data_IF_013097549387
#
_entry.id   IF_013097549387
#
_cell.length_a   1.000
_cell.length_b   1.000
_cell.length_c   1.000
_cell.angle_alpha   90.00
_cell.angle_beta   90.00
_cell.angle_gamma   90.00
#
_symmetry.space_group_name_H-M   'P 1'
#
loop_
_entity.id
_entity.type
_entity.pdbx_description
1 polymer ?
#
# COMPACT_ATOMS: atom_id res chain seq x y z
N UNK A 1 0.87 -14.43 6.90
CA UNK A 1 1.85 -13.96 7.95
C UNK A 1 1.98 -12.10 7.99
N UNK A 2 2.20 -11.90 9.43
CA UNK A 2 2.16 -10.58 9.33
C UNK A 2 3.47 -9.82 8.54
N UNK A 3 2.88 -8.66 7.75
CA UNK A 3 4.35 -7.81 7.52
C UNK A 3 4.90 -7.39 7.70
N UNK A 4 6.10 -7.96 7.90
CA UNK A 4 7.58 -6.99 9.16
C UNK A 4 7.79 -5.89 7.90
N UNK A 5 7.50 -4.57 8.52
CA UNK A 5 7.95 -3.65 7.81
C UNK A 5 9.93 -3.89 8.36
N UNK A 6 10.39 -3.89 7.42
CA UNK A 6 12.21 -3.69 8.04
C UNK A 6 12.30 -2.43 8.28
N UNK A 7 13.25 -1.99 9.14
CA UNK A 7 13.15 -0.68 9.47
C UNK A 7 14.49 -0.02 9.28
N UNK A 8 14.12 0.96 7.97
CA UNK A 8 15.30 1.78 7.53
C UNK A 8 16.50 1.56 8.33
N UNK A 9 16.86 2.25 9.65
CA UNK A 9 17.66 2.46 10.46
C UNK A 9 18.17 0.91 10.74
N UNK A 10 17.65 -0.09 10.39
CA UNK A 10 18.52 -1.60 10.04
C UNK A 10 19.40 -1.84 9.05
N UNK A 11 18.99 -1.25 7.69
CA UNK A 11 19.99 -0.97 7.05
C UNK A 11 21.07 0.09 7.38
N UNK A 12 21.04 0.61 7.71
CA UNK A 12 22.23 1.72 7.96
C UNK A 12 23.15 1.97 9.51
N UNK A 13 22.19 0.62 10.41
CA UNK A 13 23.48 0.47 11.58
C UNK A 13 24.51 0.03 11.18
N UNK A 14 26.14 0.88 11.55
CA UNK A 14 27.19 0.61 11.16
C UNK A 14 27.80 -0.79 12.10
N UNK A 15 26.96 -1.05 13.41
CA UNK A 15 27.02 -2.38 14.54
C UNK A 15 26.85 -3.84 13.64
N UNK A 16 26.10 -3.16 12.00
CA UNK A 16 25.80 -4.66 11.34
C UNK A 16 26.68 -4.96 10.36
N UNK A 17 27.29 -3.68 10.19
CA UNK A 17 28.57 -4.22 9.26
C UNK A 17 29.63 -4.63 10.56
N UNK A 18 29.97 -4.37 10.85
CA UNK A 18 30.69 -4.98 12.40
C UNK A 18 30.79 -6.41 12.55
N UNK A 19 29.30 -6.60 12.63
CA UNK A 19 28.88 -8.36 13.09
C UNK A 19 29.36 -8.97 11.93
N UNK A 20 28.56 -8.37 10.20
CA UNK A 20 29.12 -8.99 9.26
C UNK A 20 30.98 -9.38 9.21
N UNK A 21 31.79 -8.67 9.47
CA UNK A 21 32.85 -8.83 9.30
C UNK A 21 33.08 -10.00 10.87
N UNK A 22 32.89 -9.42 11.59
CA UNK A 22 32.72 -10.78 12.74
C UNK A 22 32.50 -12.06 12.38
N UNK A 23 31.81 -12.27 11.57
CA UNK A 23 30.83 -13.51 10.99
C UNK A 23 31.32 -14.00 10.18
N UNK A 24 32.58 -13.19 9.42
CA UNK A 24 32.67 -13.73 7.81
C UNK A 24 31.57 -14.05 6.61
N UNK A 25 30.48 -12.90 6.99
CA UNK A 25 29.11 -13.32 6.43
C UNK A 25 29.20 -12.15 5.46
N UNK A 26 28.04 -11.58 4.18
CA UNK A 26 27.87 -10.65 3.75
C UNK A 26 26.62 -9.93 4.39
N UNK A 27 26.66 -8.47 4.61
CA UNK A 27 25.73 -7.83 5.21
C UNK A 27 24.18 -8.15 5.25
N UNK A 28 24.24 -8.91 3.72
CA UNK A 28 22.66 -9.13 3.58
C UNK A 28 22.24 -10.19 4.29
N UNK A 29 23.51 -11.24 4.65
CA UNK A 29 23.07 -12.82 5.24
C UNK A 29 22.57 -12.18 7.16
N UNK A 30 23.92 -11.11 7.36
CA UNK A 30 23.59 -10.63 8.80
C UNK A 30 21.68 -10.06 8.86
N UNK A 31 21.82 -9.35 7.61
CA UNK A 31 20.36 -8.29 7.84
C UNK A 31 19.42 -9.27 8.01
N UNK A 32 19.44 -10.45 7.13
CA UNK A 32 18.36 -11.80 6.63
C UNK A 32 18.01 -12.57 8.32
N UNK A 33 19.58 -12.76 8.77
CA UNK A 33 19.40 -13.09 9.97
C UNK A 33 19.13 -12.99 11.41
N UNK A 34 18.85 -11.94 11.33
CA UNK A 34 18.38 -10.76 12.42
C UNK A 34 17.02 -10.49 12.38
N UNK A 35 16.82 -10.66 11.67
CA UNK A 35 15.54 -9.65 11.40
C UNK A 35 14.57 -11.40 11.04
N UNK A 36 14.96 -12.31 10.38
CA UNK A 36 14.22 -13.42 10.37
C UNK A 36 13.93 -14.41 11.17
N UNK A 37 15.50 -14.80 11.81
CA UNK A 37 15.23 -15.53 12.84
C UNK A 37 15.28 -14.65 14.25
N UNK A 38 16.57 -14.03 14.62
CA UNK A 38 16.53 -13.70 16.22
C UNK A 38 15.29 -12.95 16.07
N UNK A 39 14.90 -11.81 15.78
CA UNK A 39 14.03 -10.76 15.98
C UNK A 39 12.47 -11.10 16.25
N UNK A 40 12.41 -11.84 15.08
CA UNK A 40 11.18 -12.91 15.02
C UNK A 40 11.08 -13.38 16.20
N UNK A 41 11.51 -14.73 16.64
CA UNK A 41 12.02 -14.78 17.90
C UNK A 41 11.52 -13.97 19.84
N UNK A 42 12.05 -12.81 19.61
CA UNK A 42 11.83 -11.68 19.95
C UNK A 42 10.09 -11.28 20.42
N UNK A 43 9.85 -11.09 18.99
CA UNK A 43 7.84 -10.52 18.64
C UNK A 43 7.09 -11.74 19.42
N UNK A 44 7.49 -13.29 18.50
CA UNK A 44 7.03 -14.36 19.18
C UNK A 44 6.54 -14.62 20.57
N UNK A 45 7.88 -14.43 21.29
CA UNK A 45 7.53 -14.42 22.87
C UNK A 45 7.50 -13.35 23.07
N UNK A 46 7.18 -12.25 22.37
CA UNK A 46 7.08 -10.60 23.41
C UNK A 46 7.95 -10.33 24.10
N UNK A 47 9.44 -10.54 24.18
CA UNK A 47 10.42 -10.55 25.08
C UNK A 47 11.33 -10.22 23.95
N UNK A 48 12.58 -9.02 24.90
CA UNK A 48 13.24 -8.74 24.03
C UNK A 48 14.58 -8.81 24.88
N UNK A 49 14.43 -10.49 26.28
CA UNK A 49 15.60 -11.05 26.57
C UNK A 49 15.41 -12.35 26.37
N UNK A 50 16.30 -13.18 25.37
CA UNK A 50 16.93 -14.11 24.67
C UNK A 50 17.86 -14.69 25.25
N UNK A 51 18.08 -15.98 25.31
CA UNK A 51 19.16 -16.90 25.83
C UNK A 51 20.25 -17.16 24.60
N UNK A 52 21.26 -17.28 25.21
CA UNK A 52 22.59 -17.11 24.22
C UNK A 52 22.08 -18.62 23.13
N UNK A 53 22.27 -19.68 23.65
CA UNK A 53 21.72 -20.72 23.23
C UNK A 53 21.13 -20.62 21.80
N UNK A 54 19.12 -20.19 22.59
CA UNK A 54 18.56 -20.07 21.43
C UNK A 54 19.00 -18.53 20.17
N UNK A 55 19.79 -17.92 20.36
CA UNK A 55 20.31 -16.82 19.60
C UNK A 55 21.35 -17.77 18.68
N UNK A 56 21.96 -18.43 18.99
CA UNK A 56 23.11 -19.45 18.05
C UNK A 56 21.89 -20.39 17.89
N UNK A 57 21.04 -20.93 18.20
CA UNK A 57 20.18 -21.97 17.28
C UNK A 57 19.29 -21.32 16.16
N UNK A 58 18.75 -20.29 16.31
CA UNK A 58 18.34 -19.48 15.50
C UNK A 58 19.25 -18.67 13.96
N UNK A 59 19.91 -18.42 14.55
CA UNK A 59 21.42 -17.61 13.77
C UNK A 59 21.87 -19.26 12.68
N UNK A 60 21.87 -20.10 13.43
CA UNK A 60 22.24 -21.61 12.59
C UNK A 60 23.76 -21.27 12.89
N UNK A 61 24.34 -20.53 14.12
CA UNK A 61 26.22 -20.09 14.05
C UNK A 61 26.29 -20.06 14.97
N UNK A 62 27.02 -21.34 15.50
CA UNK A 62 27.85 -20.80 17.01
C UNK A 62 28.91 -19.63 17.38
N UNK A 63 28.38 -18.86 18.06
CA UNK A 63 28.69 -17.72 18.87
C UNK A 63 28.53 -16.48 18.40
N UNK A 64 27.24 -16.81 17.36
CA UNK A 64 26.90 -15.60 16.92
C UNK A 64 26.04 -14.54 17.94
N UNK A 65 25.74 -14.95 19.24
CA UNK A 65 25.48 -14.04 19.69
C UNK A 65 26.59 -13.41 20.85
N UNK A 66 27.67 -14.47 21.28
CA UNK A 66 28.60 -13.07 21.15
C UNK A 66 29.16 -12.61 20.27
N UNK A 67 29.20 -12.47 18.63
CA UNK A 67 29.41 -11.54 18.23
C UNK A 67 28.55 -10.40 18.05
N UNK A 68 27.05 -10.82 18.71
CA UNK A 68 25.85 -9.68 18.25
C UNK A 68 26.85 -8.92 19.91
N UNK A 69 27.25 -9.01 20.93
CA UNK A 69 27.19 -8.26 22.04
C UNK A 69 29.16 -7.71 21.86
N UNK A 70 29.67 -8.05 20.82
CA UNK A 70 30.80 -7.06 21.02
C UNK A 70 30.57 -6.16 19.88
N UNK A 71 29.72 -6.40 19.13
CA UNK A 71 28.91 -5.07 18.16
C UNK A 71 27.96 -4.70 18.76
N UNK A 72 27.60 -4.50 19.96
CA UNK A 72 26.80 -3.51 20.56
C UNK A 72 25.21 -3.91 20.20
N UNK A 73 24.92 -5.26 19.36
CA UNK A 73 23.60 -5.03 19.09
C UNK A 73 22.74 -6.03 20.18
N UNK A 74 23.25 -6.31 21.30
CA UNK A 74 22.95 -7.10 22.58
C UNK A 74 23.83 -6.98 23.36
N UNK A 75 23.02 -6.94 24.87
CA UNK A 75 23.68 -6.58 26.14
C UNK A 75 23.16 -7.61 27.24
N UNK A 76 24.07 -8.47 27.88
CA UNK A 76 23.71 -9.05 28.62
C UNK A 76 22.93 -8.52 30.15
N UNK A 77 21.64 -9.37 30.24
CA UNK A 77 21.11 -8.72 31.23
C UNK A 77 21.53 -9.22 33.05
N UNK A 78 21.54 -9.22 33.88
CA UNK A 78 21.58 -9.33 35.16
C UNK A 78 21.23 -10.54 35.60
N UNK A 79 20.04 -11.09 34.47
CA UNK A 79 19.34 -12.72 34.65
C UNK A 79 20.43 -13.88 33.64
N UNK A 80 21.65 -13.09 33.37
CA UNK A 80 22.10 -14.24 32.21
C UNK A 80 21.61 -14.38 31.12
N UNK A 81 20.54 -13.57 30.49
CA UNK A 81 20.05 -14.09 29.21
C UNK A 81 20.17 -12.31 28.44
N UNK A 82 20.46 -12.49 27.26
CA UNK A 82 20.28 -11.43 26.27
C UNK A 82 19.54 -10.15 26.15
N UNK A 83 19.76 -9.08 25.81
CA UNK A 83 19.40 -8.34 25.47
C UNK A 83 19.04 -7.75 24.18
N UNK A 84 18.21 -8.31 23.25
CA UNK A 84 18.69 -7.61 21.90
C UNK A 84 18.37 -6.24 21.87
N UNK A 85 19.17 -5.53 21.17
CA UNK A 85 18.66 -4.06 20.51
C UNK A 85 17.45 -3.86 19.66
N UNK A 86 16.59 -2.81 19.93
CA UNK A 86 15.63 -2.38 18.46
C UNK A 86 14.28 -3.21 18.70
N UNK A 87 14.14 -4.40 19.64
CA UNK A 87 13.55 -5.47 19.74
C UNK A 87 12.35 -5.03 21.21
N UNK A 88 13.14 -4.80 21.66
CA UNK A 88 12.33 -4.01 23.08
C UNK A 88 10.98 -2.68 22.48
N UNK A 89 11.44 -1.77 21.55
CA UNK A 89 10.89 -1.10 21.25
C UNK A 89 9.80 -1.21 20.17
N UNK A 90 10.20 -2.11 19.50
CA UNK A 90 9.17 -2.65 18.88
C UNK A 90 8.12 -3.87 19.27
N UNK A 91 8.55 -4.51 20.19
CA UNK A 91 7.54 -4.67 20.85
C UNK A 91 6.45 -4.37 21.82
N UNK A 92 7.20 -3.18 22.36
CA UNK A 92 6.30 -1.71 22.78
C UNK A 92 5.37 -1.15 21.91
N UNK A 93 5.72 -1.23 20.86
CA UNK A 93 4.74 -0.34 19.51
C UNK A 93 3.50 -1.46 19.24
N UNK A 94 3.95 -2.67 18.83
CA UNK A 94 3.44 -3.66 18.37
C UNK A 94 2.43 -4.06 19.29
N UNK A 95 2.27 -4.27 20.53
CA UNK A 95 1.37 -4.60 22.15
C UNK A 95 0.92 -2.96 21.81
N UNK A 96 1.02 -2.12 21.87
CA UNK A 96 0.32 -1.01 21.52
C UNK A 96 -0.78 -0.89 20.44
N UNK A 97 -0.36 -1.33 19.41
CA UNK A 97 -1.18 -1.30 17.99
C UNK A 97 -1.95 -2.29 17.90
N UNK A 98 -1.65 -2.93 19.07
CA UNK A 98 -2.50 -4.68 18.87
C UNK A 98 -3.85 -4.08 19.96
N UNK A 99 -3.86 -3.32 21.16
CA UNK A 99 -4.44 -2.44 22.14
C UNK A 99 -5.34 -1.97 21.23
N UNK A 100 -4.62 -0.76 20.80
CA UNK A 100 -5.64 0.36 20.15
C UNK A 100 -6.76 -0.41 18.65
N UNK A 101 -6.23 -1.53 17.87
CA UNK A 101 -7.27 -2.07 17.65
C UNK A 101 -8.48 -3.23 18.01
N UNK A 102 -7.90 -3.82 19.44
CA UNK A 102 -8.99 -4.09 19.97
C UNK A 102 -10.06 -3.08 20.39
N UNK A 103 -9.56 -1.95 20.94
CA UNK A 103 -10.64 -0.62 21.44
C UNK A 103 -11.24 -0.06 20.30
N UNK A 104 -10.44 -0.41 18.93
CA UNK A 104 -11.47 0.44 18.23
C UNK A 104 -12.63 -0.51 17.43
N UNK A 105 -11.70 -2.04 16.99
CA UNK A 105 -13.05 -2.76 16.94
C UNK A 105 -14.48 -3.01 18.07
N UNK A 106 -14.04 -3.25 19.34
CA UNK A 106 -15.03 -3.09 20.21
C UNK A 106 -15.78 -1.46 20.08
N UNK A 107 -15.66 -0.51 19.59
CA UNK A 107 -15.98 0.74 19.83
C UNK A 107 -16.75 0.61 18.19
N UNK A 108 -16.36 -0.26 17.58
CA UNK A 108 -17.23 -0.27 16.19
C UNK A 108 -17.92 -1.40 16.35
N UNK A 109 -18.15 -2.12 16.89
CA UNK A 109 -19.12 -3.01 17.30
C UNK A 109 -20.10 -2.44 18.52
N UNK A 110 -19.66 -1.73 18.87
CA UNK A 110 -21.09 -1.38 19.77
C UNK A 110 -21.64 -0.25 19.05
N UNK A 111 -20.98 0.66 18.19
CA UNK A 111 -21.60 1.21 17.24
C UNK A 111 -22.76 0.77 16.07
N UNK A 112 -22.45 -0.57 15.80
CA UNK A 112 -23.34 -1.80 14.89
C UNK A 112 -24.56 -2.15 15.56
N UNK A 113 -24.13 -2.52 16.74
CA UNK A 113 -25.19 -3.12 17.63
C UNK A 113 -26.84 -1.94 18.40
N UNK A 114 -25.80 -0.43 18.00
CA UNK A 114 -26.82 0.49 18.48
C UNK A 114 -27.82 1.05 17.04
N UNK A 115 -27.40 0.57 15.62
CA UNK A 115 -28.04 1.12 14.74
C UNK A 115 -29.46 0.55 15.05
N UNK A 116 -30.66 1.22 15.00
CA UNK A 116 -31.82 0.35 15.04
C UNK A 116 -32.34 -0.27 13.75
N UNK A 117 -32.17 -1.73 13.83
CA UNK A 117 -32.54 -2.22 12.48
C UNK A 117 -33.91 -1.60 12.15
N UNK A 118 -33.64 -0.55 10.96
CA UNK A 118 -35.23 -0.40 10.29
C UNK A 118 -35.56 -1.43 9.57
N UNK A 119 -37.12 -1.20 10.37
CA UNK A 119 -38.15 -2.45 10.07
C UNK A 119 -38.64 -1.36 8.78
N UNK A 120 -38.34 -2.34 7.57
CA UNK A 120 -38.73 -1.68 6.32
C UNK A 120 -40.46 -2.43 6.32
N UNK A 121 -41.27 -1.86 6.84
CA UNK A 121 -42.72 -1.66 6.50
C UNK A 121 -42.86 -1.48 5.12
N UNK A 122 -44.09 -2.38 4.95
CA UNK A 122 -44.82 -2.12 3.67
C UNK A 122 -44.27 -2.68 2.25
N UNK A 123 -45.45 -3.41 1.26
CA UNK A 123 -46.41 -4.19 0.99
C UNK A 123 -46.68 -5.47 0.45
N UNK A 124 -47.50 -5.68 0.60
CA UNK A 124 -47.62 -7.35 -0.11
C UNK A 124 -47.43 -8.00 -1.40
N UNK A 125 -46.97 -9.18 -1.83
CA UNK A 125 -47.69 -9.45 -2.95
C UNK A 125 -47.88 -11.67 -2.65
N UNK A 126 -48.98 -12.18 -2.92
CA UNK A 126 -49.31 -13.44 -2.63
C UNK A 126 -48.16 -14.34 -3.08
N UNK A 127 -48.24 -15.54 -2.64
CA UNK A 127 -47.43 -16.93 -2.94
C UNK A 127 -48.02 -17.32 -3.59
N UNK A 128 -47.41 -17.64 -5.00
CA UNK A 128 -47.62 -18.88 -5.64
C UNK A 128 -46.81 -19.35 -6.38
N UNK A 129 -45.94 -20.45 -5.85
CA UNK A 129 -45.35 -21.02 -6.71
C UNK A 129 -45.92 -22.17 -7.97
N UNK A 130 -45.62 -21.84 -8.98
CA UNK A 130 -45.54 -23.14 -10.36
C UNK A 130 -44.50 -22.63 -11.35
N UNK A 131 -43.65 -23.87 -11.27
CA UNK A 131 -43.26 -24.69 -13.13
C UNK A 131 -42.48 -23.79 -13.64
N UNK A 132 -41.13 -24.00 -13.66
CA UNK A 132 -40.85 -23.87 -15.23
C UNK A 132 -41.37 -25.08 -16.38
N UNK A 133 -41.25 -24.54 -17.14
CA UNK A 133 -40.94 -25.40 -18.33
C UNK A 133 -40.18 -24.18 -19.60
N UNK A 134 -40.10 -24.76 -20.50
CA UNK A 134 -38.54 -24.72 -20.95
C UNK A 134 -38.53 -24.05 -22.21
N UNK A 135 -36.96 -23.33 -22.38
CA UNK A 135 -36.42 -22.63 -24.25
C UNK A 135 -37.31 -23.00 -25.28
N UNK A 136 -37.28 -22.64 -25.91
CA UNK A 136 -36.39 -22.74 -27.58
C UNK A 136 -36.18 -21.66 -27.86
N UNK A 137 -35.39 -22.15 -28.96
CA UNK A 137 -33.80 -21.48 -29.89
C UNK A 137 -34.74 -20.04 -30.61
N UNK A 138 -34.00 -18.93 -30.95
CA UNK A 138 -33.48 -18.37 -31.68
C UNK A 138 -33.02 -17.33 -31.91
N UNK A 139 -31.56 -16.83 -31.99
CA UNK A 139 -30.97 -15.84 -33.03
C UNK A 139 -31.79 -14.15 -32.77
N UNK A 140 -30.67 -13.70 -32.36
CA UNK A 140 -30.19 -11.94 -32.96
C UNK A 140 -29.39 -11.36 -31.85
N UNK A 141 -28.50 -10.81 -31.82
CA UNK A 141 -27.48 -9.69 -31.41
C UNK A 141 -28.30 -8.39 -30.86
N UNK A 142 -26.90 -7.19 -30.67
CA UNK A 142 -26.75 -7.14 -29.08
C UNK A 142 -27.82 -5.84 -28.29
N UNK A 143 -27.89 -5.74 -27.19
CA UNK A 143 -27.82 -4.40 -26.60
C UNK A 143 -27.44 -4.27 -25.10
N UNK A 144 -27.04 -2.69 -24.42
CA UNK A 144 -26.38 -2.56 -23.79
C UNK A 144 -26.79 -2.90 -22.35
N UNK A 145 -26.61 -3.67 -21.44
CA UNK A 145 -25.35 -3.69 -20.03
C UNK A 145 -26.17 -2.56 -19.28
N UNK A 146 -27.33 -1.95 -18.70
CA UNK A 146 -26.70 -0.27 -17.90
C UNK A 146 -26.11 -0.57 -16.55
N UNK A 147 -25.02 0.34 -16.25
CA UNK A 147 -24.31 0.77 -14.89
C UNK A 147 -24.95 1.28 -14.16
N UNK A 148 -25.40 1.16 -12.87
CA UNK A 148 -25.94 2.00 -12.15
C UNK A 148 -25.25 3.21 -11.65
N UNK A 149 -25.67 4.23 -11.37
CA UNK A 149 -25.20 5.48 -11.00
C UNK A 149 -26.01 5.70 -9.96
N UNK A 150 -25.06 5.94 -8.68
CA UNK A 150 -25.23 6.34 -7.47
C UNK A 150 -25.03 7.22 -7.35
N UNK A 151 -26.40 8.14 -6.81
CA UNK A 151 -26.33 9.72 -6.38
C UNK A 151 -25.39 10.35 -5.46
N UNK A 152 -26.11 11.94 -5.87
CA UNK A 152 -25.70 12.88 -5.50
C UNK A 152 -25.57 13.30 -4.13
N UNK A 153 -24.55 14.04 -3.66
CA UNK A 153 -24.23 14.64 -2.31
C UNK A 153 -23.77 15.85 -2.85
N UNK A 154 -24.64 17.39 -2.24
CA UNK A 154 -24.48 18.26 -2.36
C UNK A 154 -23.43 18.36 -1.56
N UNK A 155 -22.47 19.39 -1.79
CA UNK A 155 -21.32 20.45 -0.83
C UNK A 155 -21.65 21.80 -0.96
N UNK A 156 -22.08 22.40 0.23
CA UNK A 156 -22.76 23.97 0.11
C UNK A 156 -20.98 24.29 0.42
N UNK A 157 -20.96 24.86 -0.81
CA UNK A 157 -19.60 26.02 -0.53
C UNK A 157 -20.43 27.41 0.43
N UNK A 158 -19.36 27.68 1.38
CA UNK A 158 -19.91 29.23 2.17
C UNK A 158 -18.16 29.99 2.29
N UNK A 159 -18.28 31.10 1.62
CA UNK A 159 -17.00 32.10 1.69
C UNK A 159 -16.50 32.56 3.41
N UNK A 160 -15.72 33.60 3.28
CA UNK A 160 -15.28 33.95 4.57
C UNK A 160 -15.64 35.66 4.20
N UNK A 161 -15.58 36.83 4.86
CA UNK A 161 -15.80 36.67 6.36
C UNK A 161 -16.60 37.94 6.90
N UNK A 162 -16.99 38.44 8.25
CA UNK A 162 -16.05 39.13 8.88
C UNK A 162 -15.94 38.95 10.50
N UNK A 163 -15.09 39.74 11.19
CA UNK A 163 -14.35 39.67 12.37
C UNK A 163 -15.74 39.56 13.63
N UNK A 164 -14.71 39.39 14.90
CA UNK A 164 -15.61 39.17 15.97
C UNK A 164 -15.19 38.18 16.98
N UNK A 165 -14.23 38.53 18.16
CA UNK A 165 -13.14 37.60 18.91
C UNK A 165 -14.62 36.73 19.91
N UNK A 166 -14.04 35.60 20.32
CA UNK A 166 -14.05 34.67 21.60
C UNK A 166 -13.27 34.17 21.45
N UNK A 167 -12.44 33.56 22.41
CA UNK A 167 -11.61 32.77 23.18
C UNK A 167 -11.79 31.39 23.11
N UNK A 168 -11.36 30.54 22.03
CA UNK A 168 -11.84 28.65 22.23
C UNK A 168 -10.48 27.96 22.25
N UNK A 169 -10.18 28.09 23.22
CA UNK A 169 -8.66 27.01 23.73
C UNK A 169 -8.42 25.95 22.61
N UNK A 170 -7.20 26.62 21.99
CA UNK A 170 -6.68 25.73 20.74
C UNK A 170 -6.10 24.48 21.82
N UNK A 171 -6.52 23.33 21.07
CA UNK A 171 -5.63 22.18 21.50
C UNK A 171 -4.51 21.81 20.35
N UNK A 172 -3.77 21.10 21.12
CA UNK A 172 -2.35 21.26 20.28
C UNK A 172 -3.26 19.90 18.93
N UNK A 173 -2.80 20.62 17.68
CA UNK A 173 -2.96 19.95 16.10
C UNK A 173 -1.68 18.66 16.01
N UNK A 174 -1.65 17.66 16.90
CA UNK A 174 -0.53 16.86 16.20
C UNK A 174 -0.08 17.09 14.27
N UNK A 175 1.05 17.59 14.45
CA UNK A 175 1.30 17.76 13.25
C UNK A 175 1.84 16.41 12.01
N UNK A 176 0.86 16.57 11.04
CA UNK A 176 0.92 15.74 9.87
C UNK A 176 2.19 15.71 9.51
N UNK A 177 2.68 14.17 9.65
CA UNK A 177 4.00 13.87 8.86
C UNK A 177 4.28 14.49 7.67
N UNK A 178 5.44 14.78 7.96
CA UNK A 178 6.08 15.56 6.78
C UNK A 178 6.41 14.31 5.94
N UNK A 179 5.95 14.99 4.68
CA UNK A 179 6.49 13.81 3.53
C UNK A 179 8.08 13.54 3.47
N UNK A 180 8.40 12.52 3.52
CA UNK A 180 10.46 12.40 2.95
C UNK A 180 10.49 12.64 1.71
N UNK A 181 11.68 12.86 1.66
CA UNK A 181 12.48 13.57 0.19
C UNK A 181 12.33 12.62 -0.75
N UNK A 182 12.47 11.51 -0.61
CA UNK A 182 11.72 10.12 -1.28
C UNK A 182 10.49 10.15 -1.91
N UNK A 183 9.58 9.98 -0.86
CA UNK A 183 8.24 9.93 -0.76
C UNK A 183 7.60 11.70 -2.08
N UNK A 184 8.09 12.63 -1.83
CA UNK A 184 8.43 13.84 -2.51
C UNK A 184 8.70 13.23 -4.11
N UNK A 185 9.72 13.58 -4.21
CA UNK A 185 10.25 13.02 -5.36
C UNK A 185 9.28 11.93 -6.49
N UNK A 186 8.96 10.66 -5.55
CA UNK A 186 8.09 9.39 -6.18
C UNK A 186 6.10 10.18 -6.46
N UNK A 187 5.70 11.29 -5.63
CA UNK A 187 4.74 11.97 -6.08
C UNK A 187 4.85 12.53 -6.80
N UNK A 188 6.12 13.36 -7.20
CA UNK A 188 6.00 14.18 -8.40
C UNK A 188 6.03 13.29 -9.71
N UNK A 189 6.76 12.56 -9.80
CA UNK A 189 6.44 11.10 -11.13
C UNK A 189 5.26 10.91 -11.34
N UNK A 190 4.62 10.60 -10.06
CA UNK A 190 2.79 10.04 -10.21
C UNK A 190 2.36 11.12 -10.72
N UNK A 191 2.96 12.52 -10.16
CA UNK A 191 1.80 13.80 -10.34
C UNK A 191 2.00 14.07 -12.24
N UNK A 192 3.09 14.31 -12.49
CA UNK A 192 3.51 14.34 -14.32
C UNK A 192 2.81 13.46 -14.72
N UNK A 193 2.68 12.32 -14.47
CA UNK A 193 2.10 11.43 -15.47
C UNK A 193 0.31 11.31 -15.54
N UNK A 194 -0.21 11.81 -13.98
CA UNK A 194 -1.69 12.54 -14.26
C UNK A 194 -1.36 13.39 -15.22
N UNK A 195 -0.27 15.04 -14.70
CA UNK A 195 -1.00 15.71 -15.92
C UNK A 195 -0.75 15.46 -16.86
N UNK A 196 0.35 14.79 -17.42
CA UNK A 196 0.21 14.30 -18.92
C UNK A 196 -0.95 13.54 -19.73
N UNK A 197 -1.85 12.82 -18.05
CA UNK A 197 -3.09 11.83 -18.77
C UNK A 197 -4.25 12.98 -18.65
N UNK A 198 -4.47 13.67 -17.74
CA UNK A 198 -5.63 14.77 -17.74
C UNK A 198 -5.46 15.96 -18.17
N UNK A 199 -4.28 16.90 -19.04
CA UNK A 199 -3.89 17.89 -19.56
C UNK A 199 -4.06 18.72 -18.69
N UNK A 200 -4.08 18.63 -16.97
CA UNK A 200 -4.16 19.60 -15.91
C UNK A 200 -2.50 19.52 -15.29
N UNK A 201 -1.82 20.62 -15.30
CA UNK A 201 -0.58 20.22 -14.65
C UNK A 201 -0.83 20.40 -12.90
N UNK A 202 -0.13 19.70 -12.63
CA UNK A 202 -0.04 19.80 -10.95
C UNK A 202 1.27 19.98 -10.50
N UNK A 203 1.04 21.28 -10.11
CA UNK A 203 2.52 21.44 -9.71
C UNK A 203 2.84 21.02 -8.13
N UNK A 204 2.48 19.56 -7.25
CA UNK A 204 3.40 19.32 -6.53
C UNK A 204 3.01 19.54 -5.41
N UNK A 205 1.54 20.34 -5.15
CA UNK A 205 1.23 21.15 -4.15
C UNK A 205 0.80 20.21 -2.77
N UNK A 206 1.38 20.82 -1.69
CA UNK A 206 1.34 20.11 -0.10
C UNK A 206 0.31 19.23 -0.08
N UNK A 207 -1.00 19.20 -0.50
CA UNK A 207 -2.18 18.24 -0.29
C UNK A 207 -1.93 17.09 -1.05
N UNK A 208 -1.74 17.34 -2.41
CA UNK A 208 -1.71 16.41 -3.87
C UNK A 208 -0.42 15.44 -3.21
N UNK A 209 0.91 15.67 -2.82
CA UNK A 209 2.03 14.73 -2.32
C UNK A 209 1.58 14.24 -1.27
N UNK A 210 0.98 14.81 -0.31
CA UNK A 210 0.37 14.47 0.68
C UNK A 210 -0.43 12.96 0.59
N UNK A 211 -1.25 12.86 -0.16
CA UNK A 211 -2.42 11.76 -0.87
C UNK A 211 -1.31 10.88 -1.23
N UNK A 212 -0.53 11.05 -1.93
CA UNK A 212 0.25 10.32 -2.88
C UNK A 212 1.34 9.55 -2.06
N UNK A 213 2.23 10.32 -0.81
CA UNK A 213 3.15 9.57 0.25
C UNK A 213 2.23 8.82 1.58
N UNK A 214 1.01 9.11 1.99
CA UNK A 214 0.44 8.14 2.28
C UNK A 214 0.03 7.17 2.06
N UNK A 215 -0.54 7.10 0.51
CA UNK A 215 -0.16 5.66 -0.09
C UNK A 215 0.94 5.00 -0.41
N UNK A 216 2.33 5.22 -0.46
CA UNK A 216 3.21 5.06 -0.49
C UNK A 216 3.62 4.40 0.67
N UNK A 217 3.35 4.67 2.40
CA UNK A 217 3.30 4.43 3.42
C UNK A 217 1.75 3.34 3.76
N UNK A 218 1.34 3.06 2.82
CA UNK A 218 0.22 2.00 2.64
C UNK A 218 0.69 0.76 1.97
N UNK A 219 1.89 0.70 1.81
CA UNK A 219 2.63 -0.11 1.20
C UNK A 219 2.63 -0.39 -0.35
N UNK A 220 2.03 0.87 -1.16
CA UNK A 220 1.74 0.84 -2.39
C UNK A 220 2.87 1.26 -3.35
N UNK A 221 3.39 1.00 -4.07
CA UNK A 221 4.28 1.39 -5.25
C UNK A 221 4.33 2.11 -5.82
N UNK A 222 5.30 2.99 -6.40
CA UNK A 222 5.43 3.89 -7.38
C UNK A 222 4.39 3.64 -8.73
N UNK A 223 4.63 2.14 -9.08
CA UNK A 223 3.67 1.84 -10.46
C UNK A 223 2.85 1.30 -9.96
N UNK A 224 2.10 1.01 -9.06
CA UNK A 224 0.85 0.27 -8.58
C UNK A 224 0.37 2.13 -9.04
N UNK A 225 0.86 3.07 -8.71
CA UNK A 225 -0.15 4.69 -8.65
C UNK A 225 0.13 5.15 -9.97
N UNK A 226 1.41 4.38 -10.57
CA UNK A 226 1.07 4.88 -12.22
C UNK A 226 0.12 4.09 -13.02
N UNK A 227 -0.07 3.07 -12.70
CA UNK A 227 -1.29 1.82 -13.18
C UNK A 227 -2.18 2.52 -12.87
N UNK A 228 -2.88 3.00 -11.68
CA UNK A 228 -4.55 3.46 -11.63
C UNK A 228 -4.13 4.72 -12.19
N UNK A 229 -3.66 5.38 -12.89
CA UNK A 229 -3.79 6.29 -13.69
C UNK A 229 -3.87 6.19 -14.93
N UNK A 230 -2.86 5.15 -15.31
CA UNK A 230 -3.35 4.95 -16.61
C UNK A 230 -4.59 3.83 -16.99
N UNK A 231 -4.49 2.92 -16.12
CA UNK A 231 -5.99 2.43 -16.87
C UNK A 231 -7.66 3.62 -16.28
N UNK A 232 -7.23 4.49 -15.41
CA UNK A 232 -8.51 5.14 -15.39
C UNK A 232 -8.51 6.00 -17.00
N UNK A 233 -7.27 6.62 -17.37
CA UNK A 233 -7.29 7.27 -18.29
C UNK A 233 -7.32 6.33 -19.78
N UNK A 234 -6.97 5.20 -19.66
CA UNK A 234 -7.04 4.87 -20.97
C UNK A 234 -7.74 3.74 -21.37
N UNK A 235 -7.97 2.51 -20.15
CA UNK A 235 -8.96 1.29 -20.32
C UNK A 235 -10.06 1.79 -19.84
N UNK A 236 -10.65 2.85 -18.92
CA UNK A 236 -12.07 3.68 -18.57
C UNK A 236 -12.54 4.91 -19.69
N UNK A 237 -11.34 5.29 -20.81
CA UNK A 237 -11.32 6.33 -21.82
C UNK A 237 -11.56 7.50 -20.83
N UNK A 238 -11.50 7.83 -19.40
CA UNK A 238 -12.07 8.72 -19.04
C UNK A 238 -11.58 10.47 -19.59
N UNK A 239 -10.22 9.89 -20.16
CA UNK A 239 -9.98 11.26 -21.70
C UNK A 239 -10.61 11.87 -22.36
N UNK A 240 -11.28 10.64 -23.13
CA UNK A 240 -12.43 11.00 -24.10
C UNK A 240 -13.77 11.21 -23.61
N UNK A 241 -14.02 11.27 -22.34
CA UNK A 241 -15.12 11.57 -22.02
C UNK A 241 -15.25 12.73 -21.07
N UNK A 242 -15.69 13.88 -21.63
CA UNK A 242 -15.28 15.02 -21.16
C UNK A 242 -16.18 15.39 -19.23
N UNK A 243 -17.30 14.37 -18.94
CA UNK A 243 -17.71 14.22 -17.55
C UNK A 243 -16.96 13.69 -16.79
N UNK A 244 -16.07 13.10 -16.80
CA UNK A 244 -15.10 11.90 -16.71
C UNK A 244 -14.09 12.83 -16.35
N UNK A 245 -13.44 13.84 -17.40
CA UNK A 245 -12.32 14.40 -17.11
C UNK A 245 -12.01 14.62 -15.92
N UNK A 246 -13.19 15.63 -15.33
CA UNK A 246 -12.86 16.30 -14.35
C UNK A 246 -12.65 15.45 -12.91
N UNK A 247 -12.79 14.04 -12.90
CA UNK A 247 -12.39 12.75 -12.06
C UNK A 247 -10.99 12.30 -11.93
N UNK A 248 -10.35 13.02 -12.93
CA UNK A 248 -9.07 12.70 -13.24
C UNK A 248 -7.96 13.69 -12.36
N UNK A 249 -7.86 13.70 -11.03
CA UNK A 249 -7.61 14.64 -9.85
C UNK A 249 -6.61 13.89 -9.09
N UNK A 250 -5.82 13.88 -8.08
CA UNK A 250 -5.20 13.80 -7.20
C UNK A 250 -5.99 12.87 -5.99
N UNK A 251 -6.99 14.01 -5.58
CA UNK A 251 -8.44 13.80 -4.45
C UNK A 251 -9.05 12.53 -5.09
N UNK A 252 -9.44 12.83 -6.05
CA UNK A 252 -10.64 11.61 -6.54
C UNK A 252 -9.59 10.32 -6.70
N UNK A 253 -8.32 10.21 -7.42
CA UNK A 253 -8.08 8.69 -7.46
C UNK A 253 -7.11 8.56 -6.16
N UNK A 254 -6.37 9.27 -5.77
CA UNK A 254 -5.52 8.41 -3.89
C UNK A 254 -6.41 9.24 -2.95
N UNK A 255 -7.55 9.19 -2.69
CA UNK A 255 -8.58 9.32 -1.74
C UNK A 255 -8.27 8.06 -1.15
N UNK A 256 -9.12 7.78 0.38
CA UNK A 256 -8.37 6.51 1.22
C UNK A 256 -9.43 5.35 0.91
N UNK A 257 -10.56 5.70 0.20
CA UNK A 257 -11.40 4.83 -0.42
C UNK A 257 -11.34 4.81 -1.84
N UNK A 258 -11.39 5.57 -2.71
CA UNK A 258 -11.61 5.34 -4.14
C UNK A 258 -10.41 4.82 -5.01
N UNK A 259 -8.98 4.93 -3.97
CA UNK A 259 -8.04 4.01 -4.67
C UNK A 259 -8.34 2.50 -4.65
N UNK A 260 -8.85 2.07 -4.00
CA UNK A 260 -8.58 0.18 -3.94
C UNK A 260 -9.79 -0.01 -5.05
N UNK A 261 -10.60 0.74 -5.41
CA UNK A 261 -11.77 0.23 -6.54
C UNK A 261 -11.20 0.21 -8.19
N UNK A 262 -9.67 0.45 -7.53
CA UNK A 262 -8.73 0.40 -9.37
C UNK A 262 -7.71 -0.09 -9.25
N UNK A 263 -7.40 -0.44 -7.83
CA UNK A 263 -5.97 -1.03 -7.48
C UNK A 263 -5.59 -2.46 -8.46
N UNK A 264 -7.01 -3.29 -8.07
CA UNK A 264 -7.02 -4.73 -8.79
C UNK A 264 -6.71 -4.83 -10.13
N UNK A 265 -7.95 -3.96 -10.43
CA UNK A 265 -8.11 -3.95 -11.85
C UNK A 265 -6.95 -3.36 -12.67
N UNK A 266 -6.21 -2.12 -12.32
CA UNK A 266 -5.11 -1.70 -12.47
C UNK A 266 -3.64 -2.24 -12.56
N UNK A 267 -3.73 -3.42 -11.72
CA UNK A 267 -2.37 -4.08 -11.62
C UNK A 267 -2.90 -5.32 -12.51
N UNK A 268 -4.21 -5.90 -12.96
CA UNK A 268 -4.07 -6.50 -13.72
C UNK A 268 -3.89 -5.75 -15.18
N UNK A 269 -4.68 -4.54 -15.69
CA UNK A 269 -4.21 -4.16 -16.90
C UNK A 269 -2.77 -3.76 -17.06
N UNK A 270 -1.79 -3.32 -15.78
CA UNK A 270 -1.15 -3.23 -16.41
C UNK A 270 0.36 -4.19 -16.41
N UNK A 271 0.06 -5.45 -16.21
CA UNK A 271 0.67 -6.47 -16.24
C UNK A 271 0.26 -7.16 -17.56
N UNK A 272 -0.78 -6.80 -18.14
CA UNK A 272 -1.59 -7.22 -19.64
C UNK A 272 -0.73 -6.66 -20.62
N UNK A 273 -0.60 -5.39 -20.01
CA UNK A 273 -0.37 -3.96 -21.49
C UNK A 273 1.37 -4.42 -21.22
N UNK A 274 2.24 -4.88 -20.13
CA UNK A 274 3.33 -4.99 -19.93
C UNK A 274 3.85 -6.27 -21.04
N UNK A 275 3.08 -7.35 -20.76
CA UNK A 275 2.94 -8.61 -21.66
C UNK A 275 2.94 -8.03 -23.25
N UNK A 276 2.29 -7.51 -23.27
CA UNK A 276 1.76 -6.92 -25.27
C UNK A 276 3.15 -6.00 -25.31
N UNK A 277 4.05 -4.97 -24.53
CA UNK A 277 4.67 -4.69 -24.99
C UNK A 277 5.65 -5.57 -25.31
N UNK A 278 6.19 -6.02 -24.31
CA UNK A 278 7.25 -7.82 -24.80
C UNK A 278 6.56 -8.48 -25.71
N UNK A 279 5.59 -8.57 -25.96
CA UNK A 279 5.24 -9.43 -27.46
C UNK A 279 5.94 -8.96 -28.26
N UNK A 280 5.12 -7.17 -28.46
CA UNK A 280 5.61 -6.35 -29.52
C UNK A 280 7.26 -6.38 -29.74
N UNK A 281 7.61 -5.84 -28.34
CA UNK A 281 9.42 -5.64 -28.70
C UNK A 281 10.10 -7.11 -29.70
N UNK A 282 9.66 -8.37 -28.99
CA UNK A 282 10.01 -9.53 -29.20
C UNK A 282 9.65 -9.65 -30.78
N UNK A 283 8.46 -9.06 -31.55
CA UNK A 283 8.21 -9.26 -32.88
C UNK A 283 8.83 -8.42 -33.65
N UNK A 284 9.43 -7.30 -33.52
CA UNK A 284 9.99 -6.29 -33.90
C UNK A 284 11.45 -6.49 -33.71
N UNK A 285 12.16 -7.24 -33.24
CA UNK A 285 13.57 -7.60 -32.94
C UNK A 285 13.53 -9.34 -33.86
N UNK A 286 12.62 -9.86 -34.11
CA UNK A 286 12.67 -11.12 -35.15
C UNK A 286 11.95 -10.09 -36.75
N UNK A 287 11.57 -9.26 -36.20
CA UNK A 287 11.41 -9.04 -38.09
C UNK A 287 12.63 -8.18 -38.53
N UNK A 288 13.40 -7.39 -37.79
CA UNK A 288 14.37 -7.74 -37.54
C UNK A 288 16.10 -8.00 -38.09
N UNK A 289 15.78 -9.42 -37.44
CA UNK A 289 16.81 -10.38 -37.93
C UNK A 289 16.67 -10.76 -38.63
N UNK A 290 14.95 -11.24 -39.63
CA UNK A 290 14.48 -11.60 -40.57
C UNK A 290 14.67 -10.76 -41.64
N UNK A 291 15.17 -9.51 -41.80
CA UNK A 291 15.46 -8.81 -42.57
C UNK A 291 17.18 -8.90 -42.94
N UNK A 292 16.96 -9.50 -44.23
CA UNK A 292 18.44 -10.30 -45.33
C UNK A 292 18.72 -9.05 -45.28
N UNK A 293 20.54 -9.26 -45.07
CA UNK A 293 21.67 -9.65 -45.89
C UNK A 293 21.30 -9.75 -47.39
N UNK A 294 20.77 -8.33 -47.77
CA UNK A 294 20.18 -8.31 -49.49
C UNK A 294 21.72 -6.89 -49.96
N UNK A 295 21.91 -6.32 -49.15
CA UNK A 295 23.24 -5.88 -49.62
C UNK A 295 24.46 -6.66 -48.75
N UNK A 296 24.48 -7.64 -49.70
CA UNK A 296 26.02 -7.71 -50.63
C UNK A 296 26.14 -9.20 -51.44
N UNK A 297 25.74 -8.69 -52.59
CA UNK A 297 25.53 -9.24 -53.96
C UNK A 297 26.44 -8.27 -55.22
N UNK A 298 27.86 -9.14 -55.23
CA UNK A 298 29.20 -7.87 -55.66
C UNK A 298 28.48 -7.91 -57.33
#
# INVERSE_FOLDING_TARGET
>A
MARMSIDDKVCRDPRITVLAELLGWSRREVVGCLIVDVWAICYDQVTNLISERIIDAAAGHVGFAKAMIECELATLDRSGKLRVAGAGERIKYLSHKKRAGREGGLKNSESRTKVPKQTSSSRGSTPQAVGNPPVPDTASVPDVVPVPVPDEVQIKNSAAPPAGGSGSKSRPRKSKPIATPAEVATARVVLDKLSTSSGVQYSGAAPHVGLIANRLREGLSELDLRAVVGYCANELDWKAKPEMVKYLRPETLFGPQTIHKYLDAARTWAADWMREQQRQALREQQALEQQPRLELAP
#
